data_IF_235732202455
#
_entry.id   IF_235732202455
#
_cell.length_a   1.000
_cell.length_b   1.000
_cell.length_c   1.000
_cell.angle_alpha   90.00
_cell.angle_beta   90.00
_cell.angle_gamma   90.00
#
_symmetry.space_group_name_H-M   'P 1'
#
loop_
_entity.id
_entity.type
_entity.pdbx_description
1 polymer ?
#
# COMPACT_ATOMS: atom_id res chain seq x y z
N UNK A 1 -5.47 -32.02 21.99
CA UNK A 1 -6.60 -32.68 21.17
C UNK A 1 -5.77 -33.03 19.86
N UNK A 2 -6.11 -34.18 19.27
CA UNK A 2 -6.21 -34.14 17.85
C UNK A 2 -7.04 -33.13 17.13
N UNK A 3 -6.31 -32.42 16.06
CA UNK A 3 -6.90 -31.42 14.91
C UNK A 3 -8.08 -32.23 14.39
N UNK A 4 -7.93 -33.53 14.33
CA UNK A 4 -9.21 -33.96 13.37
C UNK A 4 -10.75 -34.02 14.28
N UNK A 5 -10.43 -34.33 15.78
CA UNK A 5 -11.97 -33.82 16.49
C UNK A 5 -12.02 -32.69 16.67
N UNK A 6 -11.05 -31.57 17.02
CA UNK A 6 -11.46 -30.27 16.73
C UNK A 6 -12.13 -29.84 15.61
N UNK A 7 -11.95 -30.23 14.46
CA UNK A 7 -12.41 -29.79 12.98
C UNK A 7 -13.75 -29.98 12.99
N UNK A 8 -14.43 -31.62 13.53
CA UNK A 8 -15.71 -32.13 13.80
C UNK A 8 -16.94 -31.12 14.11
N UNK A 9 -16.21 -30.59 15.22
CA UNK A 9 -16.97 -29.69 16.28
C UNK A 9 -17.14 -28.58 15.10
N UNK A 10 -16.24 -27.50 14.31
CA UNK A 10 -16.06 -26.49 13.81
C UNK A 10 -16.85 -26.39 12.63
N UNK A 11 -16.47 -27.46 11.29
CA UNK A 11 -16.79 -27.65 9.89
C UNK A 11 -18.71 -27.55 10.19
N UNK A 12 -19.30 -26.19 9.36
CA UNK A 12 -20.28 -26.18 9.33
C UNK A 12 -20.94 -24.86 10.25
N UNK A 13 -19.79 -24.59 11.16
CA UNK A 13 -20.44 -22.89 11.86
C UNK A 13 -20.29 -22.24 11.02
N UNK A 14 -20.79 -20.86 11.13
CA UNK A 14 -20.89 -19.66 10.47
C UNK A 14 -19.25 -18.87 10.58
N UNK A 15 -18.90 -18.37 9.88
CA UNK A 15 -17.82 -17.73 9.88
C UNK A 15 -17.64 -16.47 10.96
N UNK A 16 -16.49 -16.48 11.68
CA UNK A 16 -16.75 -15.61 13.14
C UNK A 16 -15.07 -15.21 13.27
N UNK A 17 -14.72 -14.97 14.01
CA UNK A 17 -13.50 -13.82 14.72
C UNK A 17 -12.32 -15.10 14.67
N UNK A 18 -12.78 -16.31 14.68
CA UNK A 18 -11.58 -17.16 15.19
C UNK A 18 -12.15 -18.51 13.76
N UNK A 19 -12.51 -18.23 12.86
CA UNK A 19 -13.02 -19.14 11.95
C UNK A 19 -13.33 -18.35 10.21
N UNK A 20 -12.45 -19.06 9.66
CA UNK A 20 -12.88 -18.73 8.13
C UNK A 20 -12.42 -19.55 7.33
N UNK A 21 -13.58 -19.61 6.26
CA UNK A 21 -13.45 -20.42 4.99
C UNK A 21 -12.81 -20.03 3.53
N UNK A 22 -12.45 -21.04 2.93
CA UNK A 22 -12.07 -20.39 1.59
C UNK A 22 -12.30 -22.05 0.69
N UNK A 23 -12.95 -22.22 -0.34
CA UNK A 23 -12.98 -22.93 -1.42
C UNK A 23 -11.85 -23.64 -1.79
N UNK A 24 -10.84 -22.70 -1.48
CA UNK A 24 -9.83 -23.38 -2.32
C UNK A 24 -8.62 -22.24 -1.76
N UNK A 25 -7.18 -22.44 -1.58
CA UNK A 25 -6.12 -21.84 -1.05
C UNK A 25 -6.02 -20.24 -1.80
N UNK A 26 -6.24 -19.33 -1.07
CA UNK A 26 -5.67 -18.18 -1.16
C UNK A 26 -4.00 -17.96 -1.64
N UNK A 27 -3.92 -17.00 -2.55
CA UNK A 27 -2.34 -16.58 -2.84
C UNK A 27 -1.60 -16.28 -0.81
N UNK A 28 -0.32 -16.96 -1.09
CA UNK A 28 0.38 -16.71 -0.10
C UNK A 28 0.38 -15.30 1.11
N UNK A 29 0.21 -14.20 0.36
CA UNK A 29 0.06 -12.89 0.91
C UNK A 29 -1.34 -12.52 1.81
N UNK A 30 -2.14 -13.19 0.88
CA UNK A 30 -3.62 -13.51 1.85
C UNK A 30 -3.51 -14.32 2.55
N UNK A 31 -3.13 -15.46 2.62
CA UNK A 31 -3.04 -16.95 3.71
C UNK A 31 -1.99 -16.29 4.79
N UNK A 32 -0.99 -15.04 4.43
CA UNK A 32 -0.33 -14.69 5.92
C UNK A 32 -1.11 -13.47 6.14
N UNK A 33 -1.78 -12.52 5.74
CA UNK A 33 -2.72 -11.78 6.27
C UNK A 33 -3.85 -12.28 7.19
N UNK A 34 -4.85 -13.55 6.92
CA UNK A 34 -5.57 -14.04 7.64
C UNK A 34 -4.85 -14.76 8.76
N UNK A 35 -3.54 -15.74 8.66
CA UNK A 35 -2.62 -16.12 9.93
C UNK A 35 -2.28 -14.57 10.89
N UNK A 36 -2.20 -13.43 10.32
CA UNK A 36 -1.29 -12.84 11.50
C UNK A 36 -2.60 -12.23 12.03
N UNK A 37 -3.52 -11.92 11.26
CA UNK A 37 -4.83 -11.21 11.99
C UNK A 37 -5.24 -12.82 13.03
N UNK A 38 -5.36 -13.66 12.91
CA UNK A 38 -5.57 -14.92 13.77
C UNK A 38 -4.58 -14.64 15.24
N UNK A 39 -3.54 -14.52 14.66
CA UNK A 39 -2.35 -14.74 15.98
C UNK A 39 -2.34 -13.14 17.00
N UNK A 40 -2.32 -11.65 16.01
CA UNK A 40 -2.66 -10.88 17.04
C UNK A 40 -4.29 -10.62 17.60
N UNK A 41 -4.83 -11.69 17.39
CA UNK A 41 -6.68 -11.40 17.91
C UNK A 41 -6.68 -12.50 19.25
N UNK A 42 -7.67 -13.67 18.82
CA UNK A 42 -8.14 -14.85 19.87
C UNK A 42 -7.16 -15.97 19.28
N UNK A 43 -6.34 -16.13 17.96
CA UNK A 43 -6.15 -17.67 17.13
C UNK A 43 -7.43 -17.70 16.51
N UNK A 44 -6.78 -19.08 15.45
CA UNK A 44 -8.35 -19.66 14.93
C UNK A 44 -7.97 -20.67 14.10
N UNK A 45 -8.50 -20.90 13.08
CA UNK A 45 -8.88 -21.96 11.75
C UNK A 45 -9.08 -21.18 10.32
N UNK A 46 -8.49 -21.39 9.53
CA UNK A 46 -8.63 -21.42 8.27
C UNK A 46 -8.70 -22.85 7.92
N UNK A 47 -10.25 -22.63 7.15
CA UNK A 47 -10.41 -24.01 6.63
C UNK A 47 -11.11 -24.24 5.37
N UNK A 48 -10.13 -24.98 4.19
CA UNK A 48 -9.91 -24.87 3.07
C UNK A 48 -10.92 -26.16 2.34
N UNK A 49 -11.69 -25.95 1.42
CA UNK A 49 -12.48 -27.02 1.00
C UNK A 49 -13.84 -26.81 1.13
N UNK A 50 -14.32 -25.61 1.76
CA UNK A 50 -15.67 -25.21 2.36
C UNK A 50 -15.70 -23.60 1.40
N UNK A 51 -16.86 -23.65 1.04
CA UNK A 51 -17.29 -22.18 0.72
C UNK A 51 -17.85 -20.95 1.58
N UNK A 52 -17.84 -20.21 1.28
CA UNK A 52 -17.89 -19.20 2.29
C UNK A 52 -19.71 -19.07 2.61
N UNK A 53 -20.77 -20.03 2.19
CA UNK A 53 -22.14 -20.19 2.56
C UNK A 53 -21.74 -21.71 3.51
N UNK A 54 -20.51 -21.88 4.28
CA UNK A 54 -20.40 -23.22 4.80
C UNK A 54 -20.57 -24.57 4.22
N UNK A 55 -21.10 -24.65 2.70
CA UNK A 55 -20.71 -25.60 1.70
C UNK A 55 -19.70 -26.43 1.65
N UNK A 56 -19.75 -27.54 2.30
CA UNK A 56 -18.09 -28.35 2.45
C UNK A 56 -18.35 -29.14 0.35
N UNK A 57 -17.01 -28.37 -0.15
CA UNK A 57 -16.71 -28.91 -1.50
C UNK A 57 -15.89 -29.87 -1.78
N UNK A 58 -14.86 -30.41 -0.38
CA UNK A 58 -13.82 -30.70 -0.60
C UNK A 58 -12.03 -29.89 -1.36
N UNK A 59 -11.00 -30.47 -1.52
CA UNK A 59 -9.87 -30.25 -2.29
C UNK A 59 -9.75 -31.24 -3.30
N UNK A 60 -8.96 -31.28 -4.29
CA UNK A 60 -8.62 -32.11 -4.80
C UNK A 60 -7.48 -32.49 -4.43
N UNK A 61 -6.96 -34.14 -4.77
CA UNK A 61 -5.71 -34.82 -4.33
C UNK A 61 -4.78 -33.89 -4.84
N UNK A 62 -3.89 -33.82 -6.12
CA UNK A 62 -3.50 -33.20 -6.38
C UNK A 62 -3.33 -31.75 -6.24
N UNK A 63 -3.95 -30.98 -4.69
CA UNK A 63 -3.94 -29.77 -4.16
C UNK A 63 -2.86 -29.62 -3.48
N UNK A 64 -1.69 -28.83 -3.56
CA UNK A 64 -0.41 -28.56 -3.02
C UNK A 64 -0.49 -27.80 -1.66
N UNK A 65 -0.96 -27.61 -0.71
CA UNK A 65 -1.88 -25.99 -0.02
C UNK A 65 -0.06 -26.45 1.50
N UNK A 66 0.54 -26.72 1.23
CA UNK A 66 1.73 -26.75 2.08
C UNK A 66 2.75 -25.76 1.68
N UNK A 67 3.21 -25.88 0.06
CA UNK A 67 3.95 -25.14 -0.55
C UNK A 67 3.80 -23.19 -0.26
N UNK A 68 2.54 -23.26 -0.68
CA UNK A 68 1.76 -21.98 -0.29
C UNK A 68 1.58 -21.36 1.05
N UNK A 69 1.46 -22.57 1.95
CA UNK A 69 1.28 -21.87 3.63
C UNK A 69 2.77 -21.93 4.03
N UNK A 70 3.83 -22.27 3.31
CA UNK A 70 5.18 -22.02 3.60
C UNK A 70 5.38 -20.68 3.48
N UNK A 71 5.12 -20.41 2.05
CA UNK A 71 5.24 -19.40 2.06
C UNK A 71 4.77 -18.09 2.13
N UNK A 72 3.19 -18.57 2.68
CA UNK A 72 2.75 -17.26 4.06
C UNK A 72 3.49 -17.33 5.09
N UNK A 73 3.89 -18.33 5.57
CA UNK A 73 4.68 -17.76 7.15
C UNK A 73 6.22 -16.95 6.98
N UNK A 74 7.00 -17.34 5.93
CA UNK A 74 7.74 -16.80 5.44
C UNK A 74 7.81 -15.28 5.84
N UNK A 75 6.12 -14.52 5.57
CA UNK A 75 5.68 -13.43 5.35
C UNK A 75 6.09 -12.77 6.68
N UNK A 76 5.67 -13.16 7.64
CA UNK A 76 5.63 -12.94 9.04
C UNK A 76 6.58 -13.06 10.36
N UNK A 77 6.21 -11.30 10.47
CA UNK A 77 7.49 -11.05 11.23
C UNK A 77 6.70 -10.81 12.69
N UNK A 78 7.20 -11.44 14.37
CA UNK A 78 7.43 -13.21 13.89
C UNK A 78 7.08 -14.08 13.72
N UNK A 79 7.11 -15.44 13.35
CA UNK A 79 6.68 -16.11 12.56
C UNK A 79 6.04 -16.86 14.18
N UNK A 80 4.23 -17.09 14.05
CA UNK A 80 3.70 -17.37 14.78
C UNK A 80 3.85 -18.95 15.01
N UNK A 81 2.88 -19.65 16.09
CA UNK A 81 2.46 -20.90 16.31
C UNK A 81 1.28 -21.15 15.29
N UNK A 82 1.90 -22.19 14.03
CA UNK A 82 0.82 -22.14 13.81
C UNK A 82 0.82 -23.84 13.29
N UNK A 83 0.16 -24.89 13.12
CA UNK A 83 -0.36 -26.01 12.72
C UNK A 83 -1.16 -26.47 11.40
N UNK A 84 -0.70 -27.18 10.74
CA UNK A 84 -1.62 -27.29 9.32
C UNK A 84 -1.28 -28.90 8.72
N UNK A 85 -2.71 -29.03 8.12
CA UNK A 85 -2.50 -30.74 7.71
C UNK A 85 -4.00 -31.02 6.74
N UNK A 86 -3.68 -31.87 6.27
CA UNK A 86 -5.00 -32.22 5.39
C UNK A 86 -6.25 -33.28 6.64
N UNK A 87 -7.16 -32.78 6.45
CA UNK A 87 -8.05 -33.98 7.25
C UNK A 87 -9.19 -34.15 6.32
N UNK A 88 -9.65 -35.94 6.11
CA UNK A 88 -11.11 -36.19 5.45
C UNK A 88 -12.17 -35.97 6.55
N UNK A 89 -13.29 -35.25 6.10
CA UNK A 89 -14.40 -35.19 6.53
C UNK A 89 -15.43 -35.40 5.92
N UNK A 90 -16.18 -36.31 5.94
CA UNK A 90 -17.48 -36.79 4.88
C UNK A 90 -16.99 -37.19 4.07
N UNK A 91 -15.94 -37.83 3.30
CA UNK A 91 -15.09 -38.55 2.49
C UNK A 91 -15.06 -37.20 1.32
N UNK A 92 -14.84 -35.92 2.21
CA UNK A 92 -13.68 -35.12 1.27
C UNK A 92 -12.51 -34.46 1.97
N UNK A 93 -11.51 -34.36 1.13
CA UNK A 93 -10.47 -33.61 1.87
C UNK A 93 -10.36 -32.44 2.08
N UNK A 94 -10.01 -32.15 3.34
CA UNK A 94 -10.06 -30.44 3.84
C UNK A 94 -8.59 -30.49 4.39
N UNK A 95 -8.31 -28.73 3.98
CA UNK A 95 -7.03 -28.42 4.42
C UNK A 95 -7.07 -27.04 5.50
N UNK A 96 -6.66 -28.00 6.81
CA UNK A 96 -6.62 -26.92 7.76
C UNK A 96 -5.35 -26.45 8.23
N UNK A 97 -5.19 -24.85 8.68
CA UNK A 97 -4.68 -24.18 9.54
C UNK A 97 -5.12 -23.52 10.85
N UNK A 98 -4.45 -24.63 11.63
CA UNK A 98 -4.40 -23.11 12.97
C UNK A 98 -3.80 -22.80 13.75
N UNK A 99 -4.05 -21.53 13.98
CA UNK A 99 -3.12 -20.93 14.63
C UNK A 99 -3.85 -20.49 15.84
N UNK A 100 -2.48 -20.25 16.65
CA UNK A 100 -2.67 -19.76 18.02
C UNK A 100 -2.68 -18.57 18.44
N UNK A 101 -2.92 -18.27 19.35
CA UNK A 101 -3.00 -16.44 19.70
C UNK A 101 -1.32 -16.25 19.93
N UNK A 102 -0.69 -15.53 19.57
CA UNK A 102 0.21 -14.91 19.80
C UNK A 102 0.83 -14.12 21.40
N UNK A 103 1.17 -14.10 21.53
CA UNK A 103 1.79 -13.39 22.85
C UNK A 103 2.70 -12.07 22.44
N UNK A 104 3.24 -12.00 21.28
CA UNK A 104 3.80 -10.28 20.46
C UNK A 104 2.94 -10.55 19.25
N UNK A 105 2.82 -9.00 18.35
CA UNK A 105 2.58 -8.34 17.40
C UNK A 105 3.09 -9.27 16.42
N UNK A 106 2.53 -10.14 15.48
CA UNK A 106 2.81 -10.61 14.09
C UNK A 106 2.18 -9.35 12.89
N UNK A 107 3.36 -9.22 12.11
CA UNK A 107 2.97 -8.22 10.87
C UNK A 107 3.28 -9.38 9.87
N UNK A 108 3.22 -8.73 8.87
CA UNK A 108 3.31 -9.24 6.87
C UNK A 108 3.30 -7.99 6.87
N UNK A 109 4.92 -7.73 6.10
CA UNK A 109 5.94 -7.40 5.41
C UNK A 109 5.17 -5.66 6.37
N UNK A 110 5.74 -5.90 7.54
CA UNK A 110 5.60 -4.25 8.68
C UNK A 110 4.64 -4.38 8.98
N UNK A 111 3.05 -4.91 8.18
CA UNK A 111 1.87 -4.40 8.87
C UNK A 111 0.84 -5.05 9.87
N UNK A 112 0.42 -4.57 10.59
CA UNK A 112 -0.48 -5.76 11.31
C UNK A 112 -1.83 -5.76 11.28
N UNK A 113 -2.38 -6.72 11.03
CA UNK A 113 -3.47 -7.09 10.95
C UNK A 113 -4.15 -7.90 11.79
N UNK A 114 -5.66 -7.49 12.32
CA UNK A 114 -6.62 -8.21 13.82
C UNK A 114 -7.68 -8.88 13.10
N UNK A 115 -8.44 -9.66 13.54
CA UNK A 115 -9.75 -10.26 13.51
C UNK A 115 -10.60 -9.12 13.99
N UNK A 116 -11.63 -8.50 13.07
CA UNK A 116 -13.27 -8.03 13.55
C UNK A 116 -14.12 -8.70 12.95
N UNK A 117 -15.32 -9.29 13.83
CA UNK A 117 -15.92 -10.74 13.29
C UNK A 117 -15.45 -11.16 12.33
N UNK A 118 -15.75 -11.17 11.51
CA UNK A 118 -15.78 -12.35 10.54
C UNK A 118 -15.04 -11.85 9.45
N UNK A 119 -13.91 -10.77 9.77
CA UNK A 119 -13.28 -10.11 8.64
C UNK A 119 -12.12 -9.63 9.05
N UNK A 120 -10.71 -10.33 8.45
CA UNK A 120 -9.23 -9.66 8.36
C UNK A 120 -9.60 -8.00 8.13
N UNK A 121 -9.09 -7.73 9.37
CA UNK A 121 -8.50 -5.80 9.45
C UNK A 121 -7.20 -5.16 9.32
N UNK A 122 -6.56 -4.66 8.61
CA UNK A 122 -5.52 -3.77 8.80
C UNK A 122 -5.65 -2.75 10.06
N UNK A 123 -4.52 -3.17 10.86
CA UNK A 123 -4.56 -2.69 12.61
C UNK A 123 -3.59 -1.74 12.55
N UNK A 124 -3.33 -0.98 11.27
CA UNK A 124 -2.36 0.21 11.62
C UNK A 124 -2.88 1.64 11.90
N UNK A 125 -2.61 1.75 13.76
CA UNK A 125 -2.52 2.60 14.33
C UNK A 125 -1.21 3.32 14.36
N UNK A 126 -0.09 4.06 13.27
CA UNK A 126 0.74 4.23 14.19
C UNK A 126 -0.08 5.73 14.28
N UNK A 127 -0.23 5.58 15.72
CA UNK A 127 -0.67 6.88 16.28
C UNK A 127 0.14 8.20 16.79
N UNK A 128 0.26 8.71 15.37
CA UNK A 128 1.37 9.39 15.16
C UNK A 128 1.50 10.56 16.24
N UNK A 129 2.05 10.75 17.22
CA UNK A 129 1.66 12.01 18.69
C UNK A 129 2.98 13.16 17.83
N UNK A 130 2.75 14.15 18.13
CA UNK A 130 3.29 15.04 17.40
C UNK A 130 3.74 16.01 19.01
N UNK A 131 4.87 16.56 18.88
CA UNK A 131 5.20 17.98 19.75
C UNK A 131 4.51 19.02 20.58
N UNK A 132 4.30 18.72 21.49
CA UNK A 132 3.88 19.99 21.95
C UNK A 132 4.61 21.71 21.94
N UNK A 133 3.86 22.28 21.11
CA UNK A 133 4.47 23.48 20.39
C UNK A 133 5.31 23.63 19.07
N UNK A 134 5.24 22.55 18.43
CA UNK A 134 5.69 21.77 17.19
C UNK A 134 4.63 22.73 16.16
N UNK A 135 5.28 22.68 14.56
CA UNK A 135 4.61 23.81 13.70
C UNK A 135 2.97 23.02 13.69
N UNK A 136 2.33 23.69 14.23
CA UNK A 136 0.52 23.41 14.20
C UNK A 136 0.09 23.22 12.98
N UNK A 137 0.64 23.71 11.56
CA UNK A 137 0.35 23.31 10.01
C UNK A 137 0.36 21.25 10.19
N UNK A 138 1.64 20.83 10.61
CA UNK A 138 1.52 19.56 11.03
C UNK A 138 0.31 18.48 11.19
N UNK A 139 0.15 19.36 12.80
CA UNK A 139 -1.58 18.34 13.21
C UNK A 139 -2.38 18.64 12.55
N UNK A 140 -2.39 20.21 11.91
CA UNK A 140 -3.87 19.95 10.96
C UNK A 140 -3.53 19.07 9.57
N UNK A 141 -2.49 18.87 8.94
CA UNK A 141 -2.36 18.19 8.00
C UNK A 141 -2.80 16.77 8.23
N UNK A 142 -2.09 16.22 9.46
CA UNK A 142 -2.47 14.84 10.01
C UNK A 142 -3.81 14.41 10.70
N UNK A 143 -4.34 15.62 10.81
CA UNK A 143 -6.32 15.35 11.21
C UNK A 143 -6.88 15.08 10.02
N UNK A 144 -6.64 15.92 8.61
CA UNK A 144 -7.21 15.84 7.46
C UNK A 144 -6.69 14.32 6.49
N UNK A 145 -5.74 13.95 6.94
CA UNK A 145 -5.51 12.63 6.92
C UNK A 145 -5.56 11.66 7.44
N UNK A 146 -5.85 11.45 8.42
CA UNK A 146 -7.17 10.81 9.33
C UNK A 146 -8.44 10.59 9.03
N UNK A 147 -8.86 11.90 8.61
CA UNK A 147 -10.64 11.77 7.82
C UNK A 147 -10.39 11.04 6.89
N UNK A 148 -9.35 11.39 6.16
CA UNK A 148 -9.26 11.06 4.86
C UNK A 148 -9.13 9.45 4.65
N UNK A 149 -8.45 8.78 5.62
CA UNK A 149 -8.48 7.65 5.64
C UNK A 149 -9.71 6.92 6.18
N UNK A 150 -10.46 7.18 6.19
CA UNK A 150 -11.82 6.57 7.27
C UNK A 150 -13.04 5.67 5.20
N UNK A 151 -12.47 6.56 4.27
CA UNK A 151 -13.15 6.02 3.39
C UNK A 151 -12.04 5.78 2.01
N UNK A 152 -10.68 5.64 2.38
CA UNK A 152 -9.38 5.47 1.70
C UNK A 152 -9.75 3.69 1.33
N UNK A 153 -9.07 3.50 -0.36
CA UNK A 153 -8.67 2.34 -0.37
C UNK A 153 -7.49 1.38 0.22
N UNK A 154 -6.76 0.93 0.33
CA UNK A 154 -6.39 0.16 0.44
C UNK A 154 -4.25 1.00 0.49
N UNK A 155 -4.49 1.39 -0.75
CA UNK A 155 -3.59 1.61 -1.32
C UNK A 155 -2.98 3.45 -1.00
N UNK A 156 -4.24 4.22 -0.99
CA UNK A 156 -4.32 5.32 -0.39
C UNK A 156 -4.37 5.47 1.28
N UNK A 157 -4.44 4.29 1.68
CA UNK A 157 -3.86 3.97 3.35
C UNK A 157 -2.43 3.77 3.61
N UNK A 158 -1.90 3.35 2.60
CA UNK A 158 -0.30 3.37 2.73
C UNK A 158 0.42 4.53 2.75
N UNK A 159 -0.38 5.45 1.13
CA UNK A 159 -0.01 6.55 1.08
C UNK A 159 0.21 7.71 2.72
N UNK A 160 -0.75 7.54 3.11
CA UNK A 160 -1.41 8.41 4.28
C UNK A 160 -0.06 7.94 5.33
N UNK A 161 0.32 6.40 5.30
CA UNK A 161 1.14 6.53 6.78
C UNK A 161 2.29 6.72 6.24
N UNK A 162 2.58 6.45 5.35
CA UNK A 162 3.97 7.16 5.06
C UNK A 162 3.96 8.32 4.74
N UNK A 163 3.38 9.12 4.76
CA UNK A 163 3.18 10.64 4.71
C UNK A 163 2.89 11.45 6.25
N UNK A 164 2.47 10.42 7.36
CA UNK A 164 2.36 11.08 8.58
C UNK A 164 3.48 10.62 9.34
N UNK A 165 4.33 9.03 8.90
CA UNK A 165 5.81 8.78 9.43
C UNK A 165 6.87 10.12 8.99
N UNK A 166 6.93 10.75 7.79
CA UNK A 166 7.21 12.10 7.51
C UNK A 166 6.84 12.91 8.25
N UNK A 167 5.72 13.24 8.59
CA UNK A 167 5.23 14.77 9.39
C UNK A 167 6.13 14.08 10.67
N UNK A 168 6.32 13.02 11.02
CA UNK A 168 7.00 13.11 12.45
C UNK A 168 7.93 13.16 12.49
N UNK A 169 9.11 12.88 11.66
CA UNK A 169 10.12 13.31 11.25
C UNK A 169 10.55 14.76 11.87
N UNK A 170 9.79 15.55 10.60
CA UNK A 170 9.94 16.77 10.35
C UNK A 170 9.59 17.56 11.84
N UNK A 171 8.42 17.13 12.56
CA UNK A 171 8.22 17.61 14.20
C UNK A 171 9.38 17.23 14.76
N UNK A 172 9.58 16.09 14.87
CA UNK A 172 11.01 15.73 16.06
C UNK A 172 12.39 16.24 15.45
N UNK A 173 13.04 16.62 14.12
CA UNK A 173 14.02 17.45 13.74
C UNK A 173 13.57 18.69 13.07
N UNK A 174 12.55 19.40 14.16
CA UNK A 174 12.78 20.62 13.82
C UNK A 174 14.06 21.87 14.07
N UNK A 175 15.22 21.54 14.41
CA UNK A 175 16.06 21.89 15.08
C UNK A 175 17.13 22.34 14.10
N UNK A 176 16.72 21.26 13.70
CA UNK A 176 17.49 21.26 11.62
C UNK A 176 16.92 21.81 10.37
N UNK A 177 15.72 21.29 10.44
CA UNK A 177 14.82 21.87 9.41
C UNK A 177 14.60 23.05 9.22
N UNK A 178 13.91 23.88 10.34
CA UNK A 178 13.29 24.94 10.32
C UNK A 178 13.64 25.31 11.51
N UNK A 179 15.13 25.71 12.14
CA UNK A 179 15.72 26.35 13.24
C UNK A 179 14.63 27.86 13.95
N UNK A 180 14.88 28.52 12.92
CA UNK A 180 14.04 29.92 12.99
C UNK A 180 12.59 30.11 12.37
N UNK A 181 12.28 29.72 11.45
CA UNK A 181 10.78 29.56 11.30
C UNK A 181 10.66 27.87 10.16
N UNK A 182 9.29 27.74 10.03
CA UNK A 182 9.00 26.87 8.84
C UNK A 182 9.05 27.66 7.28
N UNK A 183 8.70 29.07 7.50
CA UNK A 183 8.57 29.71 6.24
C UNK A 183 9.99 29.97 5.47
N UNK A 184 11.11 30.01 6.13
CA UNK A 184 12.75 30.40 5.67
C UNK A 184 13.49 28.71 5.69
N UNK A 185 13.81 28.59 4.46
CA UNK A 185 14.74 27.50 4.24
C UNK A 185 15.87 27.33 5.02
N UNK A 186 16.02 26.31 5.39
CA UNK A 186 16.89 25.98 6.60
C UNK A 186 18.35 25.93 5.86
N UNK A 187 18.98 26.39 7.21
CA UNK A 187 20.99 27.40 6.80
C UNK A 187 22.11 26.15 6.75
N UNK A 188 21.00 25.28 8.02
CA UNK A 188 21.95 24.13 8.74
C UNK A 188 22.08 22.84 6.93
N UNK A 189 23.54 22.52 6.80
CA UNK A 189 23.69 22.15 6.36
C UNK A 189 22.95 20.22 6.08
N UNK A 190 22.81 19.69 7.30
CA UNK A 190 22.16 18.42 6.99
C UNK A 190 20.65 18.05 6.98
N UNK A 191 19.72 19.80 7.63
CA UNK A 191 18.71 20.04 7.21
C UNK A 191 18.71 20.26 5.50
N UNK A 192 19.08 20.88 5.23
CA UNK A 192 18.94 21.24 3.39
C UNK A 192 18.89 19.56 3.14
N UNK A 193 19.77 18.64 3.23
CA UNK A 193 20.25 17.46 2.73
C UNK A 193 19.03 16.35 3.19
N UNK A 194 18.07 16.78 4.26
CA UNK A 194 17.05 15.95 5.13
C UNK A 194 16.10 16.34 4.29
N UNK A 195 16.08 17.72 4.44
CA UNK A 195 14.56 18.00 3.58
C UNK A 195 13.92 17.94 2.19
N UNK A 196 15.42 17.86 1.38
CA UNK A 196 15.40 16.89 0.15
C UNK A 196 15.02 15.63 0.38
N UNK A 197 15.46 14.67 0.95
CA UNK A 197 15.37 13.67 1.32
C UNK A 197 13.81 12.97 1.67
N UNK A 198 13.11 13.83 2.29
CA UNK A 198 11.93 13.91 2.86
C UNK A 198 10.85 13.96 1.71
N UNK A 199 11.03 15.49 1.27
CA UNK A 199 10.26 15.63 -0.30
C UNK A 199 10.20 14.77 -1.06
N UNK A 200 11.55 14.04 -1.62
CA UNK A 200 11.79 13.21 -2.62
C UNK A 200 10.91 11.97 -2.05
N UNK A 201 10.63 11.93 -0.71
CA UNK A 201 10.26 10.22 -0.20
C UNK A 201 8.59 10.01 -0.35
N UNK A 202 8.23 11.26 0.15
CA UNK A 202 6.87 11.57 -0.12
C UNK A 202 6.11 11.61 -1.52
N UNK A 203 7.03 12.22 -2.27
CA UNK A 203 6.83 12.59 -4.07
C UNK A 203 6.91 10.90 -4.66
N UNK A 204 8.02 10.10 -4.15
CA UNK A 204 8.78 8.70 -4.20
C UNK A 204 6.89 7.45 -4.27
N UNK A 205 6.21 8.21 -2.75
CA UNK A 205 5.14 7.55 -2.21
C UNK A 205 3.79 8.21 -2.99
N UNK A 206 4.07 9.05 -3.75
CA UNK A 206 2.68 9.35 -4.64
C UNK A 206 2.63 8.06 -5.85
N UNK A 207 4.16 8.13 -6.47
CA UNK A 207 4.34 7.03 -7.51
C UNK A 207 4.06 5.88 -7.11
N UNK A 208 4.23 4.96 -5.91
CA UNK A 208 4.20 4.28 -5.73
C UNK A 208 2.78 3.45 -5.10
N UNK A 209 2.22 4.94 -5.16
CA UNK A 209 0.30 4.58 -4.57
C UNK A 209 -0.14 4.80 -5.94
N UNK A 210 0.21 5.12 -6.54
CA UNK A 210 -0.77 4.68 -8.59
C UNK A 210 -0.21 4.00 -8.53
N UNK A 211 0.59 3.28 -8.57
CA UNK A 211 0.57 1.43 -8.72
C UNK A 211 0.45 1.03 -8.13
N UNK A 212 0.02 0.95 -6.47
CA UNK A 212 -0.75 0.52 -5.81
C UNK A 212 -2.31 0.44 -6.27
N UNK A 213 -2.72 1.27 -6.65
CA UNK A 213 -4.10 1.31 -6.73
C UNK A 213 -4.36 1.09 -8.39
N UNK A 214 -3.77 0.98 -9.36
CA UNK A 214 -3.59 0.09 -10.76
C UNK A 214 -3.81 -1.14 -10.15
N UNK A 215 -3.00 -1.77 -9.32
CA UNK A 215 -2.97 -3.02 -8.78
C UNK A 215 -4.23 -3.46 -8.14
N UNK A 216 -4.97 -2.97 -7.51
CA UNK A 216 -6.47 -3.28 -6.73
C UNK A 216 -7.34 -3.03 -8.30
N UNK A 217 -6.94 -1.83 -8.80
CA UNK A 217 -8.12 -2.10 -9.80
C UNK A 217 -8.09 -2.96 -10.84
N UNK A 218 -7.37 -3.80 -11.20
CA UNK A 218 -6.52 -4.88 -11.85
C UNK A 218 -7.20 -6.17 -10.82
N UNK A 219 -7.21 -6.16 -9.63
CA UNK A 219 -7.65 -7.24 -9.05
C UNK A 219 -9.16 -7.48 -8.81
N UNK A 220 -9.68 -6.55 -8.59
CA UNK A 220 -11.15 -5.78 -8.25
C UNK A 220 -11.93 -6.10 -10.15
N UNK A 221 -11.28 -5.71 -10.74
CA UNK A 221 -12.08 -5.72 -12.59
C UNK A 221 -10.99 -6.04 -13.60
N UNK A 222 -10.15 -7.34 -13.38
CA UNK A 222 -9.04 -8.20 -14.09
C UNK A 222 -9.64 -7.80 -16.11
N UNK A 223 -10.97 -7.73 -16.25
CA UNK A 223 -11.20 -7.42 -17.56
C UNK A 223 -10.78 -6.16 -18.32
N UNK A 224 -10.28 -4.83 -17.03
CA UNK A 224 -9.82 -3.45 -17.40
C UNK A 224 -8.07 -4.22 -17.58
N UNK A 225 -7.33 -5.06 -17.15
CA UNK A 225 -5.79 -5.17 -17.56
C UNK A 225 -5.73 -5.41 -19.44
N UNK A 226 -7.26 -5.88 -20.21
CA UNK A 226 -7.26 -6.75 -21.68
C UNK A 226 -6.96 -5.53 -22.22
N UNK A 227 -5.40 -5.38 -23.15
CA UNK A 227 -5.36 -4.59 -24.09
C UNK A 227 -4.53 -5.58 -25.15
N UNK A 228 -3.87 -4.24 -26.29
CA UNK A 228 -3.30 -4.87 -27.60
C UNK A 228 -1.75 -4.98 -26.82
N UNK A 229 -1.30 -4.94 -25.67
CA UNK A 229 -0.05 -4.81 -25.07
C UNK A 229 0.78 -6.35 -25.27
N UNK A 230 1.58 -6.99 -25.98
CA UNK A 230 2.37 -7.87 -25.46
C UNK A 230 3.14 -8.44 -24.22
N UNK A 231 3.46 -9.56 -24.15
CA UNK A 231 3.99 -10.45 -22.72
C UNK A 231 4.33 -11.34 -23.15
N UNK A 232 5.88 -11.14 -22.91
CA UNK A 232 7.14 -12.70 -23.17
C UNK A 232 6.38 -13.58 -22.35
N UNK A 233 6.93 -15.04 -22.73
CA UNK A 233 7.11 -16.24 -22.06
C UNK A 233 7.33 -16.20 -20.98
N UNK A 234 8.70 -15.64 -20.44
CA UNK A 234 9.38 -15.54 -19.49
C UNK A 234 8.68 -14.97 -18.60
N UNK A 235 8.30 -13.63 -18.67
CA UNK A 235 7.38 -13.10 -17.77
C UNK A 235 6.14 -13.48 -16.96
N UNK A 236 5.78 -14.04 -17.55
CA UNK A 236 4.30 -15.03 -17.29
C UNK A 236 5.01 -16.27 -16.56
N UNK A 237 6.22 -16.94 -16.58
CA UNK A 237 6.69 -17.85 -15.87
C UNK A 237 7.17 -17.58 -14.70
N UNK A 238 7.80 -16.19 -15.25
CA UNK A 238 8.30 -15.31 -13.56
C UNK A 238 7.27 -15.34 -12.63
N UNK A 239 6.12 -15.44 -12.99
CA UNK A 239 5.17 -15.37 -11.73
C UNK A 239 4.60 -16.50 -11.26
N UNK A 240 4.22 -17.02 -10.03
CA UNK A 240 3.65 -17.91 -9.47
C UNK A 240 2.76 -17.93 -9.69
N UNK A 241 1.51 -17.17 -9.97
CA UNK A 241 0.22 -16.96 -10.29
C UNK A 241 -0.58 -15.55 -10.81
N UNK A 242 -1.58 -15.60 -10.92
CA UNK A 242 -2.41 -15.06 -12.03
C UNK A 242 -2.00 -13.47 -11.48
N UNK A 243 -2.45 -13.62 -9.66
CA UNK A 243 -1.82 -12.30 -9.12
C UNK A 243 -1.12 -11.36 -9.23
N UNK A 244 -0.01 -12.41 -9.02
CA UNK A 244 1.33 -12.06 -9.47
C UNK A 244 2.08 -11.59 -10.18
N UNK A 245 1.59 -11.71 -11.38
CA UNK A 245 1.46 -11.49 -13.12
C UNK A 245 0.48 -10.05 -13.19
N UNK A 246 -0.16 -9.61 -12.42
CA UNK A 246 -1.29 -8.39 -12.40
C UNK A 246 -0.41 -7.66 -11.58
N UNK A 247 0.17 -7.80 -10.54
CA UNK A 247 0.85 -7.04 -9.53
C UNK A 247 2.25 -6.40 -10.23
N UNK A 248 2.77 -7.81 -10.83
CA UNK A 248 4.28 -7.15 -11.48
C UNK A 248 3.76 -6.33 -13.25
N UNK A 249 2.52 -6.56 -13.68
CA UNK A 249 2.04 -5.62 -14.57
C UNK A 249 1.98 -4.03 -14.23
N UNK A 250 1.40 -3.89 -13.08
CA UNK A 250 1.00 -3.20 -12.44
C UNK A 250 1.91 -1.74 -12.53
N UNK A 251 2.85 -2.58 -11.78
CA UNK A 251 4.50 -2.26 -11.43
C UNK A 251 5.02 -1.37 -13.13
N UNK A 252 4.87 -2.67 -14.08
CA UNK A 252 5.49 -1.88 -15.17
C UNK A 252 4.97 -0.84 -15.97
N UNK A 253 3.00 -0.15 -15.63
CA UNK A 253 2.80 0.65 -15.97
C UNK A 253 3.41 2.15 -15.41
N UNK A 254 3.67 2.43 -14.15
CA UNK A 254 4.03 3.07 -13.68
C UNK A 254 5.74 3.42 -13.86
N UNK A 255 6.51 2.25 -14.26
CA UNK A 255 8.20 2.51 -14.68
C UNK A 255 7.84 3.83 -15.69
N UNK A 256 6.70 4.14 -16.68
CA UNK A 256 6.85 5.57 -17.09
C UNK A 256 6.55 6.45 -16.81
N UNK A 257 6.13 6.69 -15.70
CA UNK A 257 6.24 7.89 -15.19
C UNK A 257 6.96 8.40 -14.32
N UNK A 258 8.02 6.73 -13.85
CA UNK A 258 9.60 7.26 -13.30
C UNK A 258 10.33 7.61 -14.31
N UNK A 259 9.96 7.43 -15.45
CA UNK A 259 10.77 7.79 -16.93
C UNK A 259 11.01 8.51 -17.39
N UNK A 260 9.56 9.26 -17.37
CA UNK A 260 8.87 9.71 -18.11
C UNK A 260 8.00 11.17 -17.41
N UNK A 261 6.72 11.45 -17.99
CA UNK A 261 5.90 12.54 -17.97
C UNK A 261 4.57 11.60 -17.48
N UNK A 262 3.76 12.54 -16.30
CA UNK A 262 2.80 12.70 -16.26
C UNK A 262 1.39 12.55 -17.10
N UNK A 263 1.68 13.19 -17.97
CA UNK A 263 0.99 13.53 -19.07
C UNK A 263 1.28 12.07 -20.09
N UNK A 264 2.32 11.74 -20.38
CA UNK A 264 2.15 10.29 -20.84
C UNK A 264 2.16 9.00 -19.93
N UNK A 265 1.72 8.97 -18.89
CA UNK A 265 1.49 7.83 -17.88
C UNK A 265 0.10 7.96 -17.91
N UNK A 266 -0.72 9.15 -17.86
CA UNK A 266 -2.13 8.91 -17.72
C UNK A 266 -2.54 8.52 -19.20
N UNK A 267 -1.74 9.19 -20.49
CA UNK A 267 -2.17 8.92 -21.11
C UNK A 267 -2.40 7.34 -21.65
N UNK A 268 -1.38 6.59 -21.12
CA UNK A 268 -0.92 5.36 -21.36
C UNK A 268 -2.03 4.44 -20.31
N UNK A 269 -2.91 4.94 -19.61
CA UNK A 269 -3.54 4.33 -17.90
C UNK A 269 -4.88 4.69 -18.16
N UNK A 270 -5.46 4.02 -18.89
CA UNK A 270 -6.85 4.44 -18.97
C UNK A 270 -7.61 4.68 -18.04
N UNK A 271 -6.97 3.80 -16.92
CA UNK A 271 -7.82 3.52 -15.89
C UNK A 271 -7.77 4.48 -14.95
N UNK A 272 -6.51 5.10 -15.18
CA UNK A 272 -6.88 6.64 -14.08
C UNK A 272 -7.43 8.01 -15.22
N UNK A 273 -6.81 7.85 -16.64
CA UNK A 273 -7.49 8.67 -17.10
C UNK A 273 -8.73 9.11 -17.77
N UNK A 274 -9.80 7.80 -17.85
CA UNK A 274 -10.98 7.78 -17.98
C UNK A 274 -11.70 7.95 -16.78
N UNK A 275 -11.21 8.44 -15.43
CA UNK A 275 -11.85 9.04 -14.12
C UNK A 275 -11.77 10.85 -14.36
N UNK A 276 -11.06 11.10 -15.29
CA UNK A 276 -10.99 12.40 -15.97
C UNK A 276 -10.79 13.62 -14.78
N UNK A 277 -10.47 13.26 -13.89
CA UNK A 277 -10.09 14.12 -12.44
C UNK A 277 -8.81 14.95 -12.43
N UNK A 278 -7.45 14.99 -13.37
CA UNK A 278 -6.75 16.04 -13.37
C UNK A 278 -6.87 16.53 -14.98
N UNK A 279 -7.28 17.88 -14.82
CA UNK A 279 -6.94 18.66 -16.31
C UNK A 279 -5.44 19.00 -16.60
N UNK A 280 -5.43 19.38 -18.01
CA UNK A 280 -4.07 19.90 -18.47
C UNK A 280 -3.37 20.55 -17.20
N UNK A 281 -3.55 21.38 -16.45
CA UNK A 281 -2.71 22.86 -16.00
C UNK A 281 -2.52 21.75 -14.58
N UNK A 282 -3.28 21.06 -14.14
CA UNK A 282 -3.10 20.09 -12.77
C UNK A 282 -2.05 19.27 -13.24
N UNK A 283 -2.23 18.40 -14.52
CA UNK A 283 -1.18 17.75 -15.15
C UNK A 283 -0.02 18.21 -15.03
N UNK A 284 0.25 19.65 -15.22
CA UNK A 284 1.23 20.51 -15.83
C UNK A 284 2.20 20.63 -13.80
N UNK A 285 1.38 21.28 -12.93
CA UNK A 285 1.75 21.00 -11.64
C UNK A 285 2.34 20.11 -10.83
N UNK A 286 1.52 18.89 -11.07
CA UNK A 286 2.22 17.34 -10.93
C UNK A 286 3.47 17.43 -11.55
N UNK A 287 3.44 17.79 -12.69
CA UNK A 287 4.61 17.47 -13.37
C UNK A 287 5.96 18.69 -12.34
N UNK A 288 6.04 19.61 -12.69
CA UNK A 288 6.43 20.53 -11.77
C UNK A 288 7.24 20.06 -10.42
N UNK A 289 6.10 19.42 -9.50
CA UNK A 289 6.47 18.64 -8.53
C UNK A 289 7.57 17.40 -8.54
N UNK A 290 7.24 16.62 -9.40
CA UNK A 290 8.39 15.31 -10.41
C UNK A 290 9.74 16.40 -10.66
N UNK A 291 9.31 17.03 -11.00
CA UNK A 291 10.83 17.75 -11.79
C UNK A 291 11.78 18.15 -10.10
N UNK A 292 11.06 18.81 -9.20
CA UNK A 292 11.74 19.65 -8.07
C UNK A 292 11.96 18.23 -7.24
N UNK A 293 11.46 17.08 -7.19
CA UNK A 293 11.93 15.30 -7.13
C UNK A 293 13.25 15.03 -7.84
N UNK A 294 13.11 15.29 -9.50
CA UNK A 294 14.07 14.44 -9.96
C UNK A 294 15.71 15.74 -9.56
N UNK A 295 15.30 16.84 -9.50
CA UNK A 295 16.49 17.75 -8.80
C UNK A 295 17.30 17.27 -8.02
N UNK A 296 16.39 16.68 -6.85
CA UNK A 296 16.92 16.55 -5.68
C UNK A 296 17.05 15.30 -5.24
N UNK A 297 16.50 14.38 -5.75
CA UNK A 297 17.59 12.92 -5.94
C UNK A 297 18.54 12.39 -6.76
N UNK A 298 18.86 13.38 -8.16
CA UNK A 298 19.62 12.81 -9.04
C UNK A 298 20.87 13.87 -9.36
N UNK A 299 20.35 15.45 -9.25
CA UNK A 299 21.18 16.59 -9.26
C UNK A 299 21.68 17.31 -8.16
N UNK A 300 21.20 16.99 -6.54
CA UNK A 300 21.90 17.19 -5.40
C UNK A 300 21.34 18.49 -5.21
N UNK A 301 19.85 18.90 -5.86
CA UNK A 301 19.64 20.50 -5.51
C UNK A 301 19.98 21.11 -6.76
N UNK A 302 20.98 21.45 -7.70
CA UNK A 302 21.55 21.92 -8.65
C UNK A 302 20.48 22.37 -10.04
N UNK A 303 20.04 23.32 -10.31
CA UNK A 303 19.32 23.68 -10.92
C UNK A 303 20.30 23.55 -12.52
N UNK A 304 19.63 22.72 -13.37
CA UNK A 304 19.96 22.18 -14.76
C UNK A 304 18.88 22.66 -15.85
N UNK A 305 19.08 22.69 -17.01
CA UNK A 305 18.58 23.17 -18.56
C UNK A 305 16.82 22.13 -18.45
N UNK A 306 16.84 21.09 -17.97
CA UNK A 306 15.69 20.40 -18.18
C UNK A 306 15.08 21.18 -16.70
N UNK A 307 15.30 21.17 -15.63
CA UNK A 307 14.30 21.93 -14.32
C UNK A 307 13.56 23.32 -14.95
N UNK A 308 14.62 24.00 -15.91
CA UNK A 308 14.43 25.47 -16.14
C UNK A 308 13.04 25.40 -17.29
N UNK A 309 12.81 24.27 -17.72
CA UNK A 309 11.65 24.35 -19.05
C UNK A 309 10.22 24.23 -18.28
N UNK A 310 10.76 24.42 -17.11
CA UNK A 310 9.23 23.88 -16.00
C UNK A 310 9.15 25.25 -14.78
N UNK A 311 10.37 25.89 -14.56
CA UNK A 311 10.94 27.12 -13.74
C UNK A 311 11.16 28.22 -15.07
N UNK A 312 11.26 28.42 -15.62
CA UNK A 312 11.82 29.34 -17.00
C UNK A 312 11.47 30.41 -16.17
N UNK A 313 12.69 31.51 -15.82
CA UNK A 313 13.46 32.75 -15.26
C UNK A 313 12.79 32.90 -14.05
N UNK A 314 12.81 31.50 -13.12
CA UNK A 314 12.50 31.99 -11.64
C UNK A 314 14.03 31.45 -10.95
N UNK A 315 14.77 30.75 -11.71
CA UNK A 315 16.26 30.11 -11.31
C UNK A 315 17.55 30.43 -12.14
N UNK A 316 18.68 30.21 -11.91
CA UNK A 316 19.77 30.36 -12.80
C UNK A 316 20.43 28.70 -12.52
N UNK A 317 20.69 28.45 -13.95
CA UNK A 317 21.70 27.22 -14.02
C UNK A 317 22.53 26.87 -13.35
N UNK A 318 22.56 26.14 -12.60
CA UNK A 318 23.93 25.81 -11.65
C UNK A 318 24.04 26.24 -10.14
N UNK A 319 23.02 26.80 -10.10
CA UNK A 319 22.39 27.68 -8.46
C UNK A 319 21.50 26.27 -8.12
N UNK A 320 21.73 26.47 -6.24
CA UNK A 320 20.98 25.83 -5.46
C UNK A 320 19.18 25.90 -5.57
N UNK A 321 18.77 24.81 -5.82
CA UNK A 321 17.48 24.90 -5.46
C UNK A 321 16.76 24.90 -3.99
N UNK A 322 16.29 25.51 -3.09
CA UNK A 322 15.53 25.46 -1.79
C UNK A 322 14.14 25.69 -1.76
N UNK A 323 14.03 24.82 -0.74
CA UNK A 323 12.42 24.70 -0.01
C UNK A 323 12.47 25.43 1.23
N UNK A 324 11.72 26.59 1.91
CA UNK A 324 10.78 25.85 3.14
C UNK A 324 10.48 24.75 3.59
N UNK A 325 9.90 24.50 4.58
CA UNK A 325 9.20 23.68 5.05
C UNK A 325 7.85 23.44 4.65
N UNK A 326 7.54 24.98 4.68
CA UNK A 326 5.82 25.60 4.49
C UNK A 326 6.04 25.12 2.54
N UNK A 327 7.31 26.04 2.07
CA UNK A 327 6.66 25.53 0.59
C UNK A 327 6.82 23.95 0.10
N UNK A 328 7.47 23.29 1.10
CA UNK A 328 7.27 21.40 0.93
C UNK A 328 6.46 21.07 1.19
N UNK A 329 5.70 21.95 2.33
CA UNK A 329 4.19 21.31 2.87
C UNK A 329 2.59 21.52 1.28
N UNK A 330 3.23 22.97 0.96
CA UNK A 330 2.66 23.37 -0.07
C UNK A 330 2.66 22.85 -1.05
N UNK A 331 3.45 21.94 -1.76
CA UNK A 331 3.52 21.14 -2.66
C UNK A 331 2.73 19.27 -2.35
N UNK A 332 3.42 19.06 -1.21
CA UNK A 332 2.86 17.67 -0.96
C UNK A 332 1.34 17.97 -0.66
N UNK A 333 0.74 18.67 -0.06
CA UNK A 333 -0.67 18.91 -0.09
C UNK A 333 -1.02 19.01 -0.94
N UNK A 334 -0.75 19.64 -2.69
CA UNK A 334 -1.49 19.49 -4.01
C UNK A 334 -1.65 18.04 -4.34
N UNK A 335 -0.49 17.41 -4.19
CA UNK A 335 -0.36 15.84 -4.11
C UNK A 335 -1.25 14.72 -3.40
N UNK A 336 -1.48 15.26 -2.07
CA UNK A 336 -2.43 14.78 -1.29
C UNK A 336 -3.41 14.61 -1.86
N UNK A 337 -4.46 16.03 -2.40
CA UNK A 337 -5.32 16.59 -3.13
C UNK A 337 -5.60 15.60 -4.12
N UNK A 338 -4.80 15.60 -5.07
CA UNK A 338 -4.88 14.68 -6.14
C UNK A 338 -5.01 13.16 -5.52
N UNK A 339 -4.30 12.88 -4.96
CA UNK A 339 -4.84 11.38 -4.22
C UNK A 339 -5.37 11.12 -3.67
N UNK A 340 -6.68 11.98 -3.42
CA UNK A 340 -7.71 12.57 -2.59
C UNK A 340 -9.04 12.12 -3.62
N UNK A 341 -8.96 12.78 -4.64
CA UNK A 341 -9.57 12.61 -5.60
C UNK A 341 -9.55 11.61 -6.72
N UNK A 342 -8.29 11.03 -6.92
CA UNK A 342 -7.78 9.94 -7.98
C UNK A 342 -8.72 8.52 -7.53
N UNK A 343 -8.29 8.92 -5.42
CA UNK A 343 -8.87 7.85 -4.86
C UNK A 343 -10.47 7.29 -4.83
N UNK A 344 -11.14 8.59 -5.08
CA UNK A 344 -12.61 8.53 -4.47
C UNK A 344 -12.89 8.33 -5.74
N UNK A 345 -12.38 8.85 -6.80
CA UNK A 345 -12.99 8.57 -8.16
C UNK A 345 -12.52 7.13 -8.75
N UNK A 346 -11.62 6.48 -8.73
CA UNK A 346 -11.45 4.95 -8.61
C UNK A 346 -11.86 4.29 -7.98
N UNK A 347 -12.60 4.60 -6.39
CA UNK A 347 -13.39 3.76 -5.84
C UNK A 347 -14.84 4.06 -6.08
N UNK A 348 -14.90 4.88 -6.83
CA UNK A 348 -16.44 4.74 -7.44
C UNK A 348 -17.05 4.33 -8.41
N UNK A 349 -16.10 3.89 -9.49
CA UNK A 349 -16.00 3.97 -10.73
C UNK A 349 -15.91 1.98 -11.02
N UNK A 350 -15.07 1.56 -9.77
CA UNK A 350 -14.57 0.39 -10.09
C UNK A 350 -15.17 -0.24 -8.80
N UNK A 351 -15.91 -0.26 -8.01
CA UNK A 351 -16.12 -0.61 -7.11
C UNK A 351 -15.36 -1.41 -5.85
N UNK A 352 -14.06 -0.25 -5.55
CA UNK A 352 -13.07 -0.75 -5.37
C UNK A 352 -13.34 -1.26 -3.60
N UNK A 353 -13.36 -2.16 -2.46
CA UNK A 353 -12.89 -2.16 -1.34
C UNK A 353 -11.96 -0.94 -0.27
N UNK A 354 -12.87 -0.15 0.79
CA UNK A 354 -12.51 0.58 1.48
C UNK A 354 -11.61 -0.17 2.60
N UNK A 355 -10.43 0.28 3.22
CA UNK A 355 -9.45 -0.66 4.08
C UNK A 355 -10.18 -0.19 5.28
N UNK A 356 -10.99 -0.15 5.74
CA UNK A 356 -11.63 0.35 7.04
C UNK A 356 -12.90 -0.66 7.67
#
# INVERSE_FOLDING_TARGET
MDLIEEIQNIVGKPESQTLEYKAVLPPSRNVAQIISSFANTEGGFLILGVTDDSKITGLSEDFHANSITHKALDLLTPQPKVNYQYVNYDDKKLYVIKVDKSDAVVSVEGKIYIRERDRTKLSDPVSVTFNVGGYGRITNINNDLEQSKKIATYSKIKFIEHYQSILKIVDDLRNILYPESPENPTKNQEGKILARILFSSVVDNFETYLSDLLYEIFLAKPQTLKSQQTVTIEEVLNCSDLQEFVKYWAKQKIGKLQKGSVKGFIEDTKQIRDLKILDNNEQYQVEKILQIRHLYAHRNGIVDEKFLQFFTNEYVIGSEHQMSIQEIFENLDYLVDVVNRIDLGASNKYKLSQGN
#
